data_IF_338097210747
#
_entry.id   IF_338097210747
#
_cell.length_a   1.000
_cell.length_b   1.000
_cell.length_c   1.000
_cell.angle_alpha   90.00
_cell.angle_beta   90.00
_cell.angle_gamma   90.00
#
_symmetry.space_group_name_H-M   'P 1'
#
loop_
_entity.id
_entity.type
_entity.pdbx_description
1 polymer ?
#
# COMPACT_ATOMS: atom_id res chain seq x y z
N UNK A 1 -14.09 -10.00 11.94
CA UNK A 1 -12.41 -10.32 11.42
C UNK A 1 -11.40 -10.92 12.66
N UNK A 2 -10.56 -11.49 12.66
CA UNK A 2 -10.14 -12.95 13.65
C UNK A 2 -9.08 -11.91 13.97
N UNK A 3 -8.69 -12.44 15.44
CA UNK A 3 -7.12 -11.29 16.00
C UNK A 3 -6.02 -11.60 14.95
N UNK A 4 -6.09 -12.89 14.19
CA UNK A 4 -4.50 -12.81 13.63
C UNK A 4 -4.61 -12.22 12.41
N UNK A 5 -5.95 -11.14 12.18
CA UNK A 5 -5.99 -10.00 11.20
C UNK A 5 -5.44 -9.14 11.78
N UNK A 6 -5.93 -8.70 12.91
CA UNK A 6 -5.72 -7.10 13.32
C UNK A 6 -4.16 -7.46 13.71
N UNK A 7 -3.64 -8.37 14.26
CA UNK A 7 -2.17 -8.56 14.17
C UNK A 7 -1.37 -8.19 12.94
N UNK A 8 -1.87 -8.96 11.81
CA UNK A 8 -1.08 -9.01 10.62
C UNK A 8 -1.16 -7.58 10.21
N UNK A 9 -1.95 -6.74 10.43
CA UNK A 9 -2.63 -5.51 10.03
C UNK A 9 -1.23 -4.21 10.63
N UNK A 10 -1.52 -4.48 11.88
CA UNK A 10 -0.44 -3.49 12.66
C UNK A 10 1.30 -4.27 12.44
N UNK A 11 1.78 -5.38 12.26
CA UNK A 11 3.06 -5.80 11.75
C UNK A 11 3.09 -5.57 10.79
N UNK A 12 1.80 -5.38 9.26
CA UNK A 12 1.82 -4.74 8.21
C UNK A 12 2.36 -3.47 8.41
N UNK A 13 2.27 -2.35 9.14
CA UNK A 13 2.32 -0.90 9.32
C UNK A 13 3.62 -0.78 9.59
N UNK A 14 4.22 -1.98 10.66
CA UNK A 14 5.21 -1.12 11.78
C UNK A 14 6.13 -1.57 10.50
N UNK A 15 5.78 -2.67 9.67
CA UNK A 15 7.01 -3.13 8.67
C UNK A 15 7.31 -2.20 7.55
N UNK A 16 6.00 -1.70 6.84
CA UNK A 16 5.92 -0.36 5.73
C UNK A 16 6.85 0.94 6.53
N UNK A 17 6.06 0.42 7.64
CA UNK A 17 7.13 2.36 8.32
C UNK A 17 8.72 1.93 8.77
N UNK A 18 9.06 1.27 9.18
CA UNK A 18 10.42 1.03 9.27
C UNK A 18 11.30 0.67 8.34
N UNK A 19 10.67 -0.07 7.41
CA UNK A 19 11.51 -0.51 5.98
C UNK A 19 11.22 0.62 4.61
N UNK A 20 10.07 1.87 4.98
CA UNK A 20 9.76 2.95 4.69
C UNK A 20 10.44 3.93 4.89
N UNK A 21 11.40 3.82 6.33
CA UNK A 21 12.24 4.75 6.52
C UNK A 21 13.53 4.55 6.50
N UNK A 22 14.31 3.32 6.28
CA UNK A 22 15.42 2.73 6.26
C UNK A 22 15.86 2.88 5.07
N UNK A 23 14.82 2.27 3.92
CA UNK A 23 14.98 2.61 2.24
C UNK A 23 14.53 4.10 1.51
N UNK A 24 14.76 5.19 2.94
CA UNK A 24 15.03 6.84 2.46
C UNK A 24 16.19 7.25 1.81
N UNK A 25 16.66 6.66 0.55
CA UNK A 25 17.36 7.06 -0.56
C UNK A 25 17.69 8.77 -0.90
N UNK A 26 16.95 9.09 -0.43
CA UNK A 26 16.69 10.72 -0.99
C UNK A 26 16.38 10.55 -2.22
N UNK A 27 15.61 9.65 -3.16
CA UNK A 27 15.68 9.56 -5.00
C UNK A 27 14.10 9.87 -4.75
N UNK A 28 14.04 11.48 -5.22
CA UNK A 28 12.62 11.97 -5.81
C UNK A 28 12.60 12.22 -6.86
N UNK A 29 12.00 11.66 -7.71
CA UNK A 29 11.25 11.96 -9.24
C UNK A 29 11.24 13.04 -9.42
N UNK A 30 11.82 14.23 -10.17
CA UNK A 30 12.12 15.72 -10.13
C UNK A 30 10.99 16.19 -10.80
N UNK A 31 10.68 15.26 -12.03
CA UNK A 31 9.88 15.67 -13.13
C UNK A 31 8.47 15.75 -13.25
N UNK A 32 7.48 14.72 -12.32
CA UNK A 32 6.62 14.38 -12.44
C UNK A 32 5.88 14.68 -11.26
N UNK A 33 6.30 15.86 -9.75
CA UNK A 33 5.48 15.86 -8.84
C UNK A 33 6.14 15.09 -7.92
N UNK A 34 6.97 14.80 -6.91
CA UNK A 34 7.31 14.38 -5.42
C UNK A 34 6.54 12.64 -5.36
N UNK A 35 6.32 12.40 -6.49
CA UNK A 35 5.47 11.08 -6.15
C UNK A 35 7.00 9.57 -6.27
N UNK A 36 6.86 9.34 -4.84
CA UNK A 36 7.95 8.89 -4.65
C UNK A 36 7.25 7.30 -4.99
N UNK A 37 8.20 6.52 -5.73
CA UNK A 37 7.80 5.18 -5.65
C UNK A 37 9.05 4.23 -5.40
N UNK A 38 8.36 3.84 -3.96
CA UNK A 38 8.59 3.00 -3.56
C UNK A 38 8.47 1.14 -3.20
N UNK A 39 9.43 1.06 -3.07
CA UNK A 39 9.62 -0.81 -3.61
C UNK A 39 9.14 -1.16 -2.29
N UNK A 40 8.80 -0.51 -1.26
CA UNK A 40 8.03 -1.25 0.39
C UNK A 40 6.61 -1.22 0.54
N UNK A 41 5.79 -0.79 -1.05
CA UNK A 41 4.53 -1.23 -0.86
C UNK A 41 4.14 -2.40 -1.28
N UNK A 42 5.07 -3.50 -1.93
CA UNK A 42 5.54 -4.84 -1.85
C UNK A 42 4.59 -5.22 -0.53
N UNK A 43 5.66 -4.69 1.01
CA UNK A 43 4.74 -5.40 2.41
C UNK A 43 3.14 -5.58 2.09
N UNK A 44 2.85 -4.41 2.19
CA UNK A 44 1.04 -3.87 2.72
C UNK A 44 0.76 -4.75 0.94
N UNK A 45 1.15 -4.52 -0.06
CA UNK A 45 0.18 -5.87 -1.12
C UNK A 45 0.11 -7.19 -0.83
N UNK A 46 1.62 -7.71 -0.74
CA UNK A 46 1.58 -9.11 -0.19
C UNK A 46 0.94 -9.17 1.45
N UNK A 47 0.72 -8.35 2.09
CA UNK A 47 -0.44 -8.81 3.20
C UNK A 47 -1.71 -8.78 3.19
N UNK A 48 -2.20 -7.52 2.01
CA UNK A 48 -3.52 -7.52 1.49
C UNK A 48 -4.18 -8.74 0.32
N UNK A 49 -3.23 -9.37 0.01
CA UNK A 49 -3.51 -10.73 -1.22
C UNK A 49 -3.28 -11.54 0.35
N UNK A 50 -2.47 -11.99 1.60
CA UNK A 50 -2.54 -12.84 2.58
C UNK A 50 -3.65 -12.92 3.27
N UNK A 51 -3.96 -11.65 4.17
CA UNK A 51 -4.58 -11.58 5.32
C UNK A 51 -6.04 -10.80 5.14
N UNK A 52 -6.41 -9.92 3.58
CA UNK A 52 -7.13 -9.78 2.74
C UNK A 52 -6.88 -8.12 2.78
N UNK A 53 -8.07 -7.50 2.23
CA UNK A 53 -8.20 -6.19 1.63
C UNK A 53 -8.03 -5.22 2.96
N UNK A 54 -8.74 -5.74 3.46
CA UNK A 54 -8.88 -4.71 4.96
C UNK A 54 -7.71 -4.56 5.68
N UNK A 55 -6.93 -6.03 6.17
CA UNK A 55 -5.68 -5.93 6.54
C UNK A 55 -4.77 -5.32 6.17
N UNK A 56 -4.42 -5.46 5.05
CA UNK A 56 -3.36 -4.55 3.93
C UNK A 56 -3.51 -3.28 3.51
N UNK A 57 -4.94 -2.79 3.58
CA UNK A 57 -5.15 -1.26 3.33
C UNK A 57 -5.14 -0.37 4.52
N UNK A 58 -5.42 -0.95 5.57
CA UNK A 58 -5.34 -0.24 6.91
C UNK A 58 -3.98 -0.29 7.34
N UNK A 59 -2.78 -1.73 7.08
CA UNK A 59 -1.71 -1.66 7.65
C UNK A 59 -1.08 -0.68 7.09
N UNK A 60 -1.44 -0.16 5.38
CA UNK A 60 -0.75 0.33 4.80
C UNK A 60 -1.20 2.02 4.94
N UNK A 61 -2.33 2.24 5.21
CA UNK A 61 -2.58 3.99 5.95
C UNK A 61 -2.01 4.24 6.89
N UNK A 62 -1.67 2.98 8.43
CA UNK A 62 -1.29 3.44 9.36
C UNK A 62 0.54 3.55 8.91
N UNK A 63 0.82 3.05 8.20
CA UNK A 63 2.73 2.91 7.92
C UNK A 63 2.89 3.95 7.31
N UNK A 64 2.52 4.51 6.40
CA UNK A 64 2.52 5.51 4.86
C UNK A 64 2.21 6.64 5.82
N UNK A 65 1.27 7.09 7.23
CA UNK A 65 1.42 8.15 7.92
C UNK A 65 2.16 7.96 8.84
N UNK A 66 2.69 6.85 9.60
CA UNK A 66 3.91 7.29 10.27
C UNK A 66 5.34 7.07 9.42
N UNK A 67 5.35 7.20 8.30
CA UNK A 67 6.64 7.75 7.45
C UNK A 67 6.44 8.60 7.00
N UNK A 68 5.50 9.49 6.50
CA UNK A 68 5.16 10.94 6.46
C UNK A 68 5.53 11.68 7.45
N UNK A 69 5.36 11.02 8.85
CA UNK A 69 5.51 12.14 10.48
C UNK A 69 7.20 12.13 10.47
N UNK A 70 7.48 10.97 10.41
CA UNK A 70 8.94 10.93 10.58
C UNK A 70 9.68 11.62 9.76
N UNK A 71 9.22 11.68 8.37
CA UNK A 71 10.27 12.21 6.71
C UNK A 71 10.26 13.73 7.01
N UNK A 72 9.07 14.08 6.47
CA UNK A 72 8.55 15.48 5.92
C UNK A 72 7.66 16.32 7.09
N UNK A 73 7.46 15.70 8.87
CA UNK A 73 6.52 16.40 9.43
C UNK A 73 5.24 17.17 9.19
N UNK A 74 4.82 16.82 7.91
CA UNK A 74 3.68 17.53 7.05
C UNK A 74 2.36 16.12 7.23
N UNK A 75 1.95 16.20 8.85
CA UNK A 75 0.82 15.16 9.33
C UNK A 75 -0.69 15.08 8.25
N UNK A 76 -0.76 16.86 7.34
CA UNK A 76 -1.95 17.15 6.83
C UNK A 76 -1.83 16.42 5.22
N UNK A 77 -1.11 16.45 4.69
CA UNK A 77 -0.57 16.17 3.56
C UNK A 77 -0.39 14.30 3.09
N UNK A 78 0.14 13.99 4.22
CA UNK A 78 0.01 12.58 4.17
C UNK A 78 -1.86 11.76 5.11
N UNK A 79 -2.32 12.54 5.27
CA UNK A 79 -3.75 11.69 6.00
C UNK A 79 -4.49 12.11 4.81
N UNK A 80 -4.45 13.35 4.10
CA UNK A 80 -5.38 13.61 2.67
C UNK A 80 -4.88 12.77 1.74
N UNK A 81 -3.91 12.76 1.40
CA UNK A 81 -3.11 12.18 -0.22
C UNK A 81 -2.59 10.84 0.21
N UNK A 82 -1.46 10.66 1.43
CA UNK A 82 -0.99 9.38 1.36
C UNK A 82 -1.71 8.12 1.63
N UNK A 83 -2.64 8.30 3.15
CA UNK A 83 -3.02 7.59 3.90
C UNK A 83 -4.71 6.88 2.84
N UNK A 84 -5.59 7.97 2.31
CA UNK A 84 -6.30 7.71 1.20
C UNK A 84 -6.23 7.29 0.32
N UNK A 85 -5.01 7.68 -0.91
CA UNK A 85 -4.12 6.49 -1.80
C UNK A 85 -3.51 5.12 -1.67
N UNK A 86 -2.94 5.07 -0.81
CA UNK A 86 -2.29 3.72 -0.17
C UNK A 86 -3.59 2.73 0.29
N UNK A 87 -4.68 3.70 1.22
CA UNK A 87 -5.83 2.44 1.89
C UNK A 87 -6.50 1.92 0.51
N UNK A 88 -6.70 3.21 -0.49
CA UNK A 88 -7.78 3.04 -1.78
C UNK A 88 -6.64 1.83 -2.59
N UNK A 89 -5.48 1.83 -2.73
CA UNK A 89 -4.77 1.37 -3.36
C UNK A 89 -4.47 -0.53 -2.98
N UNK A 90 -4.21 -0.80 -2.16
CA UNK A 90 -3.71 -1.78 -1.23
C UNK A 90 -5.43 -2.37 -1.03
N UNK A 91 -6.44 -1.71 -0.93
CA UNK A 91 -7.78 -2.38 -0.62
C UNK A 91 -8.10 -3.13 -1.84
N UNK A 92 -8.06 -2.08 -3.43
CA UNK A 92 -8.38 -2.37 -4.48
C UNK A 92 -7.70 -3.86 -4.50
N UNK A 93 -6.42 -3.95 -4.53
CA UNK A 93 -5.49 -4.85 -4.80
C UNK A 93 -5.77 -6.38 -3.89
N UNK A 94 -6.31 -6.22 -2.64
CA UNK A 94 -6.69 -7.17 -1.53
C UNK A 94 -8.16 -7.97 -2.42
N UNK A 95 -9.13 -7.02 -3.12
CA UNK A 95 -10.16 -7.74 -3.47
C UNK A 95 -10.00 -7.77 -4.69
N UNK A 96 -9.16 -7.54 -5.64
CA UNK A 96 -9.18 -7.90 -7.33
C UNK A 96 -8.47 -9.44 -6.95
N UNK A 97 -7.43 -9.44 -6.15
CA UNK A 97 -6.77 -10.43 -5.43
C UNK A 97 -7.37 -12.00 -5.64
N UNK A 98 -8.73 -11.85 -5.20
CA UNK A 98 -9.69 -12.70 -4.43
C UNK A 98 -10.75 -12.55 -5.67
N UNK A 99 -10.80 -11.58 -6.50
CA UNK A 99 -12.15 -12.31 -7.25
C UNK A 99 -11.22 -13.24 -8.32
N UNK A 100 -12.21 -14.36 -9.07
CA UNK A 100 -11.77 -15.29 -9.74
C UNK A 100 -11.45 -14.36 -10.84
N UNK A 101 -10.56 -13.56 -11.31
CA UNK A 101 -10.03 -13.03 -12.39
C UNK A 101 -9.67 -14.44 -13.63
N UNK A 102 -10.75 -14.89 -14.26
CA UNK A 102 -9.94 -15.81 -15.70
C UNK A 102 -9.77 -14.95 -16.38
N UNK A 103 -8.13 -15.57 -16.55
CA UNK A 103 -7.21 -14.70 -17.02
C UNK A 103 -7.73 -14.33 -18.73
N UNK A 104 -8.55 -15.52 -19.37
CA UNK A 104 -8.82 -15.52 -20.78
C UNK A 104 -9.88 -14.53 -20.96
N UNK A 105 -11.13 -14.18 -19.81
CA UNK A 105 -11.90 -12.68 -19.80
C UNK A 105 -11.37 -11.48 -19.78
N UNK A 106 -9.96 -11.44 -19.38
CA UNK A 106 -9.08 -10.13 -18.67
C UNK A 106 -8.70 -10.00 -20.14
N UNK A 107 -7.73 -11.11 -21.05
CA UNK A 107 -7.40 -10.77 -22.53
C UNK A 107 -8.13 -10.75 -22.87
N UNK A 108 -9.73 -10.95 -23.36
CA UNK A 108 -10.32 -10.82 -24.67
C UNK A 108 -10.93 -9.29 -23.94
N UNK A 109 -10.98 -8.64 -23.16
CA UNK A 109 -11.49 -7.77 -22.72
C UNK A 109 -10.28 -6.29 -23.08
N UNK A 110 -8.89 -6.95 -22.47
CA UNK A 110 -7.96 -5.90 -23.08
C UNK A 110 -7.46 -5.72 -24.27
N UNK A 111 -8.30 -6.36 -25.34
CA UNK A 111 -7.70 -6.20 -26.70
C UNK A 111 -6.21 -6.28 -26.91
N UNK A 112 -5.39 -6.97 -26.01
CA UNK A 112 -4.02 -7.07 -26.09
C UNK A 112 -3.65 -8.41 -26.77
N UNK A 113 -4.00 -8.59 -28.12
CA UNK A 113 -4.14 -9.34 -29.40
C UNK A 113 -2.04 -8.97 -30.09
#
# INVERSE_FOLDING_TARGET
MKTVDLVATGVCGVLYAVVGYLTYLGIFCPVVGVVRFWPVVVIPAVFSVLFGPIAGGVGAAIGIFISDMLVHGNALLSVTVGVTSNFTCFYLIGVLSRMDMNWGRVRAVSGVG
#
